data_IF_929205708994
#
_entry.id   IF_929205708994
#
_cell.length_a   1.000
_cell.length_b   1.000
_cell.length_c   1.000
_cell.angle_alpha   90.00
_cell.angle_beta   90.00
_cell.angle_gamma   90.00
#
_symmetry.space_group_name_H-M   'P 1'
#
loop_
_entity.id
_entity.type
_entity.pdbx_description
1 polymer ?
#
# COMPACT_ATOMS: atom_id res chain seq x y z
N UNK A 1 -5.32 6.22 -56.42
CA UNK A 1 -6.27 6.75 -55.38
C UNK A 1 -5.48 5.98 -54.15
N UNK A 2 -4.87 6.62 -53.49
CA UNK A 2 -3.80 6.20 -52.24
C UNK A 2 -4.40 5.69 -51.34
N UNK A 3 -4.05 4.42 -50.77
CA UNK A 3 -4.74 3.53 -49.94
C UNK A 3 -4.60 4.52 -48.60
N UNK A 4 -5.75 4.17 -47.78
CA UNK A 4 -5.41 5.22 -46.94
C UNK A 4 -4.28 4.32 -45.75
N UNK A 5 -3.84 5.15 -44.88
CA UNK A 5 -2.56 4.62 -44.06
C UNK A 5 -3.37 4.02 -42.88
N UNK A 6 -2.88 2.80 -42.60
CA UNK A 6 -3.23 1.75 -41.92
C UNK A 6 -1.92 1.64 -40.60
N UNK A 7 -2.38 2.67 -39.72
CA UNK A 7 -1.32 2.04 -38.50
C UNK A 7 -1.36 0.82 -38.28
N UNK A 8 0.31 -0.08 -38.02
CA UNK A 8 0.39 -1.30 -38.02
C UNK A 8 0.17 -1.60 -36.36
N UNK A 9 -0.79 -2.69 -36.06
CA UNK A 9 -1.17 -3.24 -34.71
C UNK A 9 0.27 -3.05 -33.54
N UNK A 10 0.94 -3.54 -33.79
CA UNK A 10 2.29 -3.03 -32.69
C UNK A 10 2.12 -1.46 -32.33
N UNK A 11 2.22 -0.78 -33.11
CA UNK A 11 2.78 0.62 -33.16
C UNK A 11 1.50 1.17 -31.94
N UNK A 12 0.09 0.98 -32.32
CA UNK A 12 -0.67 1.33 -31.57
C UNK A 12 -0.47 0.75 -30.09
N UNK A 13 -0.67 -0.43 -29.70
CA UNK A 13 -0.20 -1.36 -28.31
C UNK A 13 0.85 -0.61 -27.93
N UNK A 14 1.73 -0.38 -28.53
CA UNK A 14 3.29 -0.07 -28.01
C UNK A 14 3.14 1.74 -27.40
N UNK A 15 2.62 2.33 -28.22
CA UNK A 15 1.95 3.74 -28.08
C UNK A 15 1.20 4.00 -26.83
N UNK A 16 0.11 3.00 -27.01
CA UNK A 16 -1.06 3.10 -25.81
C UNK A 16 -0.20 3.30 -24.54
N UNK A 17 0.86 1.61 -24.16
CA UNK A 17 1.54 1.38 -23.19
C UNK A 17 2.60 2.87 -22.61
N UNK A 18 3.70 3.11 -23.81
CA UNK A 18 4.22 4.14 -23.51
C UNK A 18 3.50 5.38 -22.36
N UNK A 19 2.46 5.96 -23.58
CA UNK A 19 2.01 6.93 -23.09
C UNK A 19 1.18 7.39 -21.60
N UNK A 20 0.67 6.08 -21.60
CA UNK A 20 0.13 5.78 -20.27
C UNK A 20 0.91 5.62 -18.74
N UNK A 21 2.47 4.76 -19.15
CA UNK A 21 3.09 4.69 -18.07
C UNK A 21 3.37 6.19 -17.98
N UNK A 22 3.97 7.18 -19.07
CA UNK A 22 3.99 8.41 -18.52
C UNK A 22 3.19 9.30 -17.97
N UNK A 23 2.24 9.23 -17.69
CA UNK A 23 0.87 9.55 -17.47
C UNK A 23 1.18 9.56 -15.50
N UNK A 24 0.75 8.03 -15.86
CA UNK A 24 1.32 7.60 -14.16
C UNK A 24 2.25 7.64 -13.71
N UNK A 25 3.35 7.74 -13.95
CA UNK A 25 4.96 8.56 -13.17
C UNK A 25 4.74 9.85 -13.78
N UNK A 26 3.91 10.79 -14.29
CA UNK A 26 3.68 12.17 -13.78
C UNK A 26 2.86 12.45 -12.36
N UNK A 27 1.65 11.44 -12.59
CA UNK A 27 0.80 11.59 -11.38
C UNK A 27 1.92 11.14 -10.03
N UNK A 28 2.35 10.08 -10.05
CA UNK A 28 3.17 10.12 -8.74
C UNK A 28 4.21 10.78 -8.49
N UNK A 29 5.20 11.16 -9.56
CA UNK A 29 5.55 12.61 -9.23
C UNK A 29 5.33 13.50 -8.60
N UNK A 30 3.71 13.79 -8.92
CA UNK A 30 3.35 15.14 -8.38
C UNK A 30 2.51 14.90 -7.09
N UNK A 31 1.80 13.75 -6.90
CA UNK A 31 1.58 13.10 -5.48
C UNK A 31 3.37 13.21 -4.29
N UNK A 32 4.25 13.00 -4.87
CA UNK A 32 5.25 12.41 -4.49
C UNK A 32 5.84 14.34 -3.90
N UNK A 33 5.72 14.72 -4.81
CA UNK A 33 5.78 16.67 -4.65
C UNK A 33 5.03 16.66 -3.83
N UNK A 34 3.83 16.85 -3.94
CA UNK A 34 2.86 17.31 -2.75
C UNK A 34 3.21 16.72 -1.27
N UNK A 35 2.80 15.56 -1.34
CA UNK A 35 3.79 14.72 0.18
C UNK A 35 4.86 15.77 0.69
N UNK A 36 5.98 15.82 -0.10
CA UNK A 36 7.08 16.41 0.30
C UNK A 36 6.92 17.68 0.67
N UNK A 37 5.87 18.66 -0.28
CA UNK A 37 5.47 20.17 0.28
C UNK A 37 4.77 20.30 1.90
N UNK A 38 3.83 19.19 1.85
CA UNK A 38 3.48 19.05 3.30
C UNK A 38 4.35 18.88 4.37
N UNK A 39 5.07 17.51 4.57
CA UNK A 39 5.59 17.60 5.17
C UNK A 39 7.31 18.72 5.75
N UNK A 40 7.34 19.10 4.32
CA UNK A 40 8.34 20.60 5.01
C UNK A 40 7.74 21.61 5.81
N UNK A 41 6.42 21.72 5.05
CA UNK A 41 5.97 23.24 5.62
C UNK A 41 5.36 22.70 7.40
N UNK A 42 5.22 21.13 7.31
CA UNK A 42 4.82 20.86 8.77
C UNK A 42 5.79 20.73 9.48
N UNK A 43 7.27 20.49 9.21
CA UNK A 43 8.91 20.75 9.97
C UNK A 43 9.07 21.96 10.08
N UNK A 44 8.85 23.11 9.06
CA UNK A 44 9.18 24.36 9.35
C UNK A 44 7.84 24.68 10.49
N UNK A 45 7.28 24.83 10.44
CA UNK A 45 5.83 25.27 11.65
C UNK A 45 6.32 24.28 13.24
N UNK A 46 6.62 23.09 12.73
CA UNK A 46 7.17 22.45 14.41
C UNK A 46 8.30 22.78 14.72
N UNK A 47 9.60 23.67 13.97
CA UNK A 47 10.95 23.87 14.35
C UNK A 47 10.51 25.46 15.24
N UNK A 48 9.12 26.15 15.03
CA UNK A 48 9.18 27.64 15.54
C UNK A 48 8.21 27.68 17.07
N UNK A 49 8.17 25.96 17.41
CA UNK A 49 7.49 25.63 18.77
C UNK A 49 8.20 25.54 19.91
N UNK A 50 8.75 26.34 20.41
CA UNK A 50 9.47 26.16 21.45
C UNK A 50 9.44 25.42 22.37
N UNK A 51 8.04 25.03 22.81
CA UNK A 51 7.06 24.12 24.10
C UNK A 51 7.87 22.41 23.57
N UNK A 52 8.33 21.56 24.47
CA UNK A 52 8.67 20.24 24.25
C UNK A 52 7.09 19.63 23.89
N UNK A 53 6.19 19.64 24.88
CA UNK A 53 4.89 18.96 25.27
C UNK A 53 3.59 19.53 23.99
N UNK A 54 3.92 20.97 23.53
CA UNK A 54 3.46 21.35 22.95
C UNK A 54 3.55 20.53 21.33
N UNK A 55 5.07 20.22 20.87
CA UNK A 55 5.39 19.72 19.88
C UNK A 55 4.91 17.81 19.70
N UNK A 56 4.79 17.32 21.45
CA UNK A 56 5.04 16.10 21.58
C UNK A 56 3.18 16.41 20.65
N UNK A 57 2.20 16.75 21.64
CA UNK A 57 0.98 17.38 21.25
C UNK A 57 0.15 17.15 19.59
N UNK A 58 0.96 18.38 18.97
CA UNK A 58 1.24 18.26 17.35
C UNK A 58 1.51 16.97 16.66
N UNK A 59 2.43 16.20 17.03
CA UNK A 59 2.90 15.05 16.67
C UNK A 59 1.81 14.13 16.72
N UNK A 60 1.24 13.96 18.09
CA UNK A 60 0.35 12.58 18.18
C UNK A 60 -1.43 13.21 17.49
N UNK A 61 -1.68 14.49 17.33
CA UNK A 61 -2.62 15.00 16.73
C UNK A 61 -2.54 14.20 14.83
N UNK A 62 -1.39 14.56 14.03
CA UNK A 62 -0.93 14.61 12.94
C UNK A 62 -0.94 12.77 13.28
N UNK A 63 -0.40 12.26 13.74
CA UNK A 63 -0.15 10.87 14.07
C UNK A 63 -1.47 10.59 13.50
N UNK A 64 -2.67 10.42 14.30
CA UNK A 64 -3.96 10.18 14.15
C UNK A 64 -4.69 11.02 13.08
N UNK A 65 -4.12 12.21 12.34
CA UNK A 65 -4.68 12.69 11.21
C UNK A 65 -4.41 12.36 10.29
N UNK A 66 -2.94 11.38 9.98
CA UNK A 66 -3.03 10.62 8.59
C UNK A 66 -2.88 9.24 9.23
N UNK A 67 -2.98 8.79 10.21
CA UNK A 67 -3.61 7.38 9.70
C UNK A 67 -5.88 7.76 9.93
N UNK A 68 -6.11 9.07 9.85
CA UNK A 68 -7.73 9.39 9.85
C UNK A 68 -7.61 9.52 7.91
N UNK A 69 -6.54 9.85 7.65
CA UNK A 69 -6.82 10.41 5.94
C UNK A 69 -5.84 9.77 5.38
N UNK A 70 -5.60 8.26 5.72
CA UNK A 70 -4.78 7.69 4.96
C UNK A 70 -3.74 7.83 4.30
N UNK A 71 -2.93 8.80 4.60
CA UNK A 71 -1.88 9.15 3.70
C UNK A 71 -0.35 8.51 3.64
N UNK A 72 -0.56 7.43 4.87
CA UNK A 72 0.13 6.31 4.92
C UNK A 72 0.14 5.70 3.86
N UNK A 73 -1.20 5.44 3.57
CA UNK A 73 -1.54 4.15 2.32
C UNK A 73 -0.94 4.84 0.87
N UNK A 74 -1.38 6.08 0.94
CA UNK A 74 -0.80 6.38 -0.71
C UNK A 74 0.08 6.94 -0.60
N UNK A 75 1.05 6.95 0.45
CA UNK A 75 2.74 7.40 0.24
C UNK A 75 3.31 6.16 -0.01
N UNK A 76 3.03 5.25 0.43
CA UNK A 76 3.15 3.49 0.71
C UNK A 76 2.87 2.82 -0.81
N UNK A 77 1.97 3.51 -1.44
CA UNK A 77 1.11 3.13 -3.34
C UNK A 77 1.87 3.92 -4.19
N UNK A 78 2.95 4.94 -3.55
CA UNK A 78 3.62 5.55 -4.96
C UNK A 78 4.88 5.08 -5.09
N UNK A 79 5.63 4.17 -4.94
CA UNK A 79 6.57 3.30 -5.55
C UNK A 79 5.74 2.43 -5.46
N UNK A 80 4.45 1.92 -5.73
CA UNK A 80 4.16 0.62 -6.33
C UNK A 80 3.88 0.94 -7.71
N UNK A 81 2.83 2.09 -8.00
CA UNK A 81 2.94 2.71 -9.23
C UNK A 81 3.92 2.97 -9.74
N UNK A 82 4.94 3.55 -9.18
CA UNK A 82 6.19 4.26 -10.17
C UNK A 82 6.74 2.57 -10.62
N UNK A 83 7.06 1.59 -10.13
CA UNK A 83 7.24 -0.05 -10.16
C UNK A 83 6.37 -0.30 -11.89
N UNK A 84 4.91 -0.21 -11.25
CA UNK A 84 4.12 -0.08 -12.18
C UNK A 84 4.52 0.38 -13.82
N UNK A 85 4.45 2.07 -13.48
CA UNK A 85 4.97 3.16 -15.00
C UNK A 85 5.94 2.22 -15.40
N UNK A 86 7.34 1.63 -15.08
CA UNK A 86 8.15 1.26 -15.09
C UNK A 86 8.47 -0.37 -15.74
N UNK A 87 7.19 -0.96 -15.62
CA UNK A 87 6.99 -2.28 -16.53
C UNK A 87 6.24 -2.27 -17.31
N UNK A 88 5.49 -0.93 -17.25
CA UNK A 88 4.48 -1.12 -18.42
C UNK A 88 5.16 -0.53 -19.71
N UNK A 89 6.12 0.81 -19.28
CA UNK A 89 7.07 1.39 -20.21
C UNK A 89 8.02 0.57 -20.80
N UNK A 90 8.81 -0.55 -20.39
CA UNK A 90 9.35 -1.55 -20.60
C UNK A 90 8.49 -2.23 -21.79
N UNK A 91 7.42 -3.07 -21.19
CA UNK A 91 6.70 -3.59 -22.22
C UNK A 91 6.63 -2.65 -23.34
N UNK A 92 6.14 -1.67 -23.43
CA UNK A 92 5.99 -0.87 -24.53
C UNK A 92 7.28 -0.42 -25.51
N UNK A 93 8.11 -0.88 -24.90
CA UNK A 93 9.99 -0.26 -25.60
C UNK A 93 9.93 -1.41 -26.17
N UNK A 94 9.69 -2.94 -25.23
CA UNK A 94 10.32 -4.08 -25.60
C UNK A 94 9.47 -4.72 -27.61
N UNK A 95 8.37 -4.23 -26.93
CA UNK A 95 7.07 -4.14 -28.25
C UNK A 95 8.09 -3.41 -29.49
N UNK A 96 8.25 -2.16 -29.42
CA UNK A 96 8.56 -1.30 -30.24
C UNK A 96 9.87 -1.89 -31.14
N UNK A 97 10.84 -2.44 -30.17
CA UNK A 97 11.95 -3.30 -30.37
C UNK A 97 12.02 -4.29 -30.96
N UNK A 98 11.30 -5.03 -31.02
CA UNK A 98 10.82 -6.86 -31.37
C UNK A 98 10.34 -6.45 -32.66
N UNK A 99 9.23 -5.60 -32.48
CA UNK A 99 8.43 -5.15 -34.55
C UNK A 99 9.89 -4.20 -35.03
N UNK A 100 10.85 -3.75 -34.70
CA UNK A 100 11.71 -3.56 -35.60
C UNK A 100 13.34 -4.53 -35.68
N UNK A 101 13.36 -4.95 -34.84
CA UNK A 101 14.71 -5.78 -34.88
C UNK A 101 14.29 -7.08 -34.07
N UNK A 102 14.21 -7.93 -34.10
CA UNK A 102 14.00 -9.19 -33.21
C UNK A 102 15.42 -9.69 -32.38
N UNK A 103 16.42 -9.25 -32.87
CA UNK A 103 17.56 -9.31 -32.02
C UNK A 103 17.95 -8.27 -30.67
N UNK A 104 17.62 -6.96 -31.48
CA UNK A 104 17.82 -5.77 -30.44
C UNK A 104 16.96 -6.34 -29.17
N UNK A 105 15.01 -6.45 -29.37
CA UNK A 105 14.44 -6.60 -28.76
C UNK A 105 14.70 -8.21 -27.41
N UNK A 106 15.40 -9.07 -27.92
CA UNK A 106 16.02 -10.13 -27.45
C UNK A 106 16.87 -9.75 -26.48
N UNK A 107 17.67 -9.04 -26.94
CA UNK A 107 18.72 -8.40 -26.36
C UNK A 107 18.25 -7.62 -24.66
N UNK A 108 17.25 -6.78 -25.37
CA UNK A 108 16.60 -5.78 -24.40
C UNK A 108 15.65 -6.23 -23.31
N UNK A 109 14.87 -7.39 -23.42
CA UNK A 109 14.33 -8.50 -23.07
C UNK A 109 15.24 -8.87 -21.78
N UNK A 110 16.06 -9.84 -22.89
CA UNK A 110 16.82 -10.65 -21.25
C UNK A 110 17.74 -9.48 -20.48
N UNK A 111 18.01 -8.45 -20.50
CA UNK A 111 18.82 -7.39 -19.73
C UNK A 111 17.65 -6.86 -18.55
N UNK A 112 16.44 -6.84 -19.15
CA UNK A 112 14.96 -6.66 -18.19
C UNK A 112 14.84 -7.77 -17.55
N UNK A 113 14.66 -8.60 -17.46
CA UNK A 113 14.11 -9.79 -17.19
C UNK A 113 15.38 -10.38 -15.62
N UNK A 114 16.84 -10.10 -16.42
CA UNK A 114 17.98 -10.34 -15.45
C UNK A 114 17.92 -8.77 -14.45
N UNK A 115 17.29 -7.61 -14.56
CA UNK A 115 17.31 -6.78 -13.49
C UNK A 115 15.93 -7.38 -12.54
N UNK A 116 14.97 -7.26 -12.93
CA UNK A 116 13.45 -8.17 -12.39
C UNK A 116 13.96 -9.18 -11.76
N UNK A 117 14.91 -10.14 -12.06
CA UNK A 117 15.48 -11.24 -11.22
C UNK A 117 15.92 -10.73 -10.12
N UNK A 118 17.08 -9.60 -10.25
CA UNK A 118 17.53 -9.30 -9.41
C UNK A 118 16.82 -8.40 -8.27
N UNK A 119 15.93 -7.85 -8.25
CA UNK A 119 14.86 -7.34 -8.00
C UNK A 119 14.72 -7.79 -6.95
N UNK A 120 14.05 -8.92 -7.93
CA UNK A 120 13.24 -10.14 -6.74
C UNK A 120 14.15 -10.80 -6.18
N UNK A 121 15.38 -11.42 -6.48
CA UNK A 121 16.61 -11.66 -5.60
C UNK A 121 17.04 -10.94 -4.50
N UNK A 122 16.96 -9.83 -4.49
CA UNK A 122 17.77 -8.76 -3.40
C UNK A 122 15.83 -8.80 -2.34
N UNK A 123 15.04 -8.74 -2.80
CA UNK A 123 13.68 -8.81 -1.74
C UNK A 123 13.26 -10.21 -1.59
N UNK A 124 13.94 -11.20 -1.86
CA UNK A 124 13.67 -12.74 -1.28
C UNK A 124 15.19 -13.43 -0.52
N UNK A 125 16.34 -12.39 -0.75
CA UNK A 125 17.66 -12.87 0.14
C UNK A 125 17.18 -12.68 1.64
N UNK A 126 16.66 -11.50 2.25
CA UNK A 126 16.15 -12.27 3.69
C UNK A 126 15.02 -13.43 4.29
N UNK A 127 14.85 -13.70 3.11
CA UNK A 127 14.01 -15.23 3.77
C UNK A 127 15.01 -16.56 3.76
N UNK A 128 16.23 -16.77 3.00
CA UNK A 128 17.49 -17.61 3.03
C UNK A 128 18.54 -17.23 4.18
N UNK A 129 18.84 -16.06 4.30
CA UNK A 129 19.95 -15.53 5.03
C UNK A 129 19.32 -14.67 5.99
N UNK A 130 19.61 -15.53 7.66
CA UNK A 130 19.18 -15.65 8.97
C UNK A 130 19.86 -14.24 9.32
N UNK A 131 21.02 -14.28 9.04
CA UNK A 131 22.13 -13.01 9.55
C UNK A 131 22.49 -12.09 8.36
N UNK A 132 21.70 -10.82 8.12
CA UNK A 132 21.75 -9.54 7.52
C UNK A 132 21.52 -8.18 8.32
N UNK A 133 22.60 -7.21 8.45
CA UNK A 133 22.38 -6.40 9.08
C UNK A 133 21.43 -5.32 9.02
N UNK A 134 20.38 -5.60 7.85
CA UNK A 134 19.36 -4.92 7.03
C UNK A 134 18.32 -5.37 8.28
N UNK A 135 18.42 -6.04 9.10
CA UNK A 135 16.98 -6.52 9.23
C UNK A 135 15.69 -5.83 9.79
N UNK A 136 16.02 -3.65 9.83
CA UNK A 136 15.07 -3.45 10.91
C UNK A 136 13.63 -3.06 10.17
N UNK A 137 13.48 -3.41 8.57
CA UNK A 137 12.26 -2.34 7.91
C UNK A 137 11.06 -3.63 7.41
N UNK A 138 11.71 -4.22 6.53
CA UNK A 138 10.92 -5.59 6.45
C UNK A 138 10.23 -6.59 7.52
N UNK A 139 11.18 -6.93 8.24
CA UNK A 139 10.84 -7.61 9.30
C UNK A 139 9.09 -7.55 10.12
N UNK A 140 9.56 -5.84 10.29
CA UNK A 140 8.97 -5.33 11.44
C UNK A 140 7.10 -5.21 10.50
N UNK A 141 7.19 -5.20 9.33
CA UNK A 141 6.14 -5.01 8.56
C UNK A 141 5.44 -6.50 8.48
N UNK A 142 6.19 -7.70 8.43
CA UNK A 142 6.17 -9.11 8.10
C UNK A 142 6.06 -9.56 9.80
N UNK A 143 6.31 -9.20 10.48
CA UNK A 143 5.71 -9.53 11.78
C UNK A 143 4.13 -8.66 12.48
N UNK A 144 4.22 -7.78 11.96
CA UNK A 144 3.30 -6.31 12.27
C UNK A 144 1.92 -7.35 11.21
N UNK A 145 2.16 -7.68 10.10
CA UNK A 145 1.42 -8.40 9.25
C UNK A 145 0.80 -9.89 9.33
N UNK A 146 1.59 -10.82 10.75
CA UNK A 146 1.43 -12.16 11.31
C UNK A 146 0.61 -11.87 12.90
N UNK A 147 0.78 -10.62 13.13
CA UNK A 147 0.08 -10.28 14.14
C UNK A 147 -1.54 -10.05 14.40
N UNK A 148 -1.77 -9.26 13.18
CA UNK A 148 -2.67 -8.95 12.50
C UNK A 148 -3.76 -10.24 11.93
N UNK A 149 -3.06 -11.11 11.23
CA UNK A 149 -4.05 -12.28 10.91
C UNK A 149 -4.41 -13.29 11.84
N UNK A 150 -2.96 -13.30 12.74
CA UNK A 150 -3.54 -14.00 14.07
C UNK A 150 -5.10 -13.13 14.87
N UNK A 151 -5.03 -11.83 15.02
CA UNK A 151 -5.94 -11.19 15.74
C UNK A 151 -7.34 -11.64 15.08
N UNK A 152 -7.38 -12.03 13.50
CA UNK A 152 -8.72 -11.55 12.45
C UNK A 152 -9.14 -13.34 13.06
N UNK A 153 -7.65 -14.20 12.86
CA UNK A 153 -8.67 -15.64 13.22
C UNK A 153 -9.10 -15.94 14.72
N UNK A 154 -8.41 -15.36 15.80
CA UNK A 154 -8.73 -14.86 17.07
C UNK A 154 -10.07 -14.88 17.33
N UNK A 155 -10.90 -13.25 16.40
CA UNK A 155 -11.84 -12.75 16.75
C UNK A 155 -13.01 -13.81 15.82
N UNK A 156 -12.87 -14.55 14.57
CA UNK A 156 -13.36 -15.18 13.52
C UNK A 156 -14.23 -16.30 14.96
N UNK A 157 -12.55 -16.82 15.39
CA UNK A 157 -13.08 -18.00 16.38
C UNK A 157 -14.02 -17.91 17.24
N UNK A 158 -13.96 -16.77 17.80
CA UNK A 158 -14.66 -15.84 19.24
C UNK A 158 -15.87 -15.80 18.89
N UNK A 159 -16.23 -14.99 17.51
CA UNK A 159 -17.58 -15.48 17.05
C UNK A 159 -18.17 -16.26 16.46
N UNK A 160 -17.39 -17.13 15.91
CA UNK A 160 -18.36 -19.06 15.61
C UNK A 160 -18.86 -19.65 16.69
N UNK A 161 -18.14 -19.54 17.45
CA UNK A 161 -17.75 -20.27 19.39
C UNK A 161 -19.31 -19.01 20.09
N UNK A 162 -19.58 -17.85 20.11
CA UNK A 162 -20.63 -17.27 20.51
C UNK A 162 -21.87 -17.57 19.60
N UNK A 163 -22.21 -17.72 18.27
CA UNK A 163 -22.92 -18.30 17.91
C UNK A 163 -23.46 -19.78 18.01
N UNK A 164 -22.60 -20.19 17.99
CA UNK A 164 -23.09 -21.85 18.67
C UNK A 164 -23.62 -21.99 19.48
N UNK A 165 -22.95 -21.16 20.61
CA UNK A 165 -23.45 -21.30 22.37
C UNK A 165 -25.03 -20.67 21.95
N UNK A 166 -25.18 -19.76 21.39
CA UNK A 166 -26.30 -19.06 21.22
C UNK A 166 -27.37 -19.71 20.68
N UNK A 167 -27.05 -20.41 19.78
CA UNK A 167 -28.04 -21.33 18.79
C UNK A 167 -28.67 -23.35 19.88
N UNK A 168 -27.76 -23.63 20.61
CA UNK A 168 -27.55 -24.21 21.63
C UNK A 168 -28.86 -24.27 22.83
N UNK A 169 -28.65 -22.74 23.40
CA UNK A 169 -29.58 -22.26 24.14
C UNK A 169 -31.17 -22.16 24.16
N UNK A 170 -31.96 -23.11 24.53
CA UNK A 170 -33.62 -23.37 24.64
C UNK A 170 -34.50 -21.64 24.80
N UNK A 171 -33.42 -20.81 24.98
CA UNK A 171 -34.02 -19.78 25.51
C UNK A 171 -34.68 -18.63 24.40
N UNK A 172 -34.17 -19.09 22.82
CA UNK A 172 -34.22 -18.13 21.86
C UNK A 172 -35.42 -18.79 20.77
N UNK A 173 -36.06 -20.45 21.08
CA UNK A 173 -36.77 -20.41 20.12
C UNK A 173 -38.64 -20.46 20.17
N UNK A 174 -38.29 -19.77 21.64
CA UNK A 174 -40.28 -19.35 21.09
C UNK A 174 -40.49 -17.93 21.27
N UNK A 175 -41.01 -17.39 20.45
CA UNK A 175 -40.79 -16.15 19.86
C UNK A 175 -40.89 -15.09 20.59
N UNK A 176 -39.80 -14.25 20.34
CA UNK A 176 -39.56 -12.69 20.39
C UNK A 176 -38.65 -12.25 19.85
N UNK A 177 -39.29 -10.90 19.45
CA UNK A 177 -38.12 -9.86 18.45
C UNK A 177 -36.79 -9.37 18.64
N UNK A 178 -35.89 -9.85 17.72
CA UNK A 178 -34.57 -9.41 18.00
C UNK A 178 -34.14 -8.14 19.08
N UNK A 179 -33.61 -8.80 20.10
CA UNK A 179 -32.89 -7.44 20.86
C UNK A 179 -31.55 -6.84 20.05
N UNK A 180 -31.61 -5.84 19.34
CA UNK A 180 -30.14 -5.23 19.28
C UNK A 180 -29.26 -5.57 20.15
N UNK A 181 -27.97 -5.70 19.65
CA UNK A 181 -26.91 -5.37 20.92
C UNK A 181 -26.94 -3.93 21.42
N UNK A 182 -27.28 -3.86 22.37
CA UNK A 182 -26.70 -2.66 23.04
C UNK A 182 -25.91 -2.54 23.48
N UNK A 183 -24.53 -1.89 22.17
CA UNK A 183 -23.23 -2.04 22.97
C UNK A 183 -23.27 -0.93 24.66
N UNK A 184 -22.70 -1.42 25.42
CA UNK A 184 -22.15 -0.90 26.54
C UNK A 184 -20.87 -0.59 26.27
N UNK A 185 -21.08 0.75 25.38
CA UNK A 185 -19.38 1.14 24.83
C UNK A 185 -19.22 1.47 26.74
N UNK A 186 -18.29 0.91 27.73
CA UNK A 186 -18.06 1.06 28.73
C UNK A 186 -17.03 2.66 28.93
N UNK A 187 -17.67 3.59 29.37
CA UNK A 187 -17.24 4.72 29.62
C UNK A 187 -17.29 4.62 31.00
N UNK A 188 -15.52 3.96 31.62
CA UNK A 188 -15.25 4.10 32.73
C UNK A 188 -13.92 4.65 32.48
N UNK A 189 -13.32 5.58 31.86
CA UNK A 189 -12.06 6.27 31.57
C UNK A 189 -12.14 7.54 31.77
N UNK A 190 -12.88 8.14 32.16
CA UNK A 190 -12.99 9.83 32.03
C UNK A 190 -13.06 10.57 33.80
N UNK A 191 -12.80 9.46 34.38
CA UNK A 191 -13.08 10.14 36.18
C UNK A 191 -11.85 10.36 36.38
N UNK A 192 -10.40 10.19 36.27
CA UNK A 192 -9.22 10.11 36.71
C UNK A 192 -7.84 11.07 36.21
N UNK A 193 -8.30 11.94 35.50
CA UNK A 193 -7.76 13.43 34.92
C UNK A 193 -8.29 14.37 35.69
N UNK A 194 -9.00 14.87 36.33
CA UNK A 194 -9.19 16.26 37.58
C UNK A 194 -9.28 15.88 38.69
N UNK A 195 -7.99 15.49 38.91
CA UNK A 195 -7.28 16.16 40.60
C UNK A 195 -5.82 16.32 40.43
#
# INVERSE_FOLDING_TARGET
MDEPFVAPPYAVRANSFLFASLFISMLVSLLGILVRQWTRSYQQELALVSSPHLRARIRHFHFNGAKRWQLTQIVGLLPIFMHLALFISAVGIVDILIATSPTVGYVALSVFTLGVASILAMTLLPLFVLDDPFHSFLFKIVSGMKRYTGRIKQALVEHWDFVRVAQRSPKYQIGGSLPLPVVHFGISSVKEYLR
#
